data_IF_706199549333
#
_entry.id   IF_706199549333
#
_cell.length_a   1.000
_cell.length_b   1.000
_cell.length_c   1.000
_cell.angle_alpha   90.00
_cell.angle_beta   90.00
_cell.angle_gamma   90.00
#
_symmetry.space_group_name_H-M   'P 1'
#
loop_
_entity.id
_entity.type
_entity.pdbx_description
1 polymer ?
#
# COMPACT_ATOMS: atom_id res chain seq x y z
N UNK A 1 53.16 42.13 -45.45
CA UNK A 1 52.40 41.04 -44.69
C UNK A 1 51.75 41.65 -43.52
N UNK A 2 50.68 40.62 -43.37
CA UNK A 2 48.80 40.96 -43.11
C UNK A 2 49.34 41.72 -41.59
N UNK A 3 49.04 43.00 -40.76
CA UNK A 3 47.80 42.89 -39.34
C UNK A 3 47.45 44.25 -39.41
N UNK A 4 46.14 44.43 -40.00
CA UNK A 4 44.89 44.55 -39.10
C UNK A 4 44.65 45.90 -38.58
N UNK A 5 43.54 46.73 -38.77
CA UNK A 5 43.48 47.88 -37.97
C UNK A 5 42.38 47.25 -37.12
N UNK A 6 42.26 48.04 -35.75
CA UNK A 6 40.61 48.54 -35.00
C UNK A 6 41.31 48.25 -33.73
N UNK A 7 41.57 49.49 -32.95
CA UNK A 7 39.85 50.51 -32.62
C UNK A 7 39.27 49.72 -30.88
N UNK A 8 39.56 50.57 -30.07
CA UNK A 8 39.59 51.01 -28.84
C UNK A 8 37.91 50.89 -28.50
N UNK A 9 38.01 49.76 -27.43
CA UNK A 9 35.99 49.32 -27.02
C UNK A 9 36.37 50.19 -25.42
N UNK A 10 35.70 51.52 -25.42
CA UNK A 10 35.02 51.52 -24.04
C UNK A 10 34.27 50.91 -23.50
N UNK A 11 34.61 50.43 -22.31
CA UNK A 11 33.73 50.31 -20.95
C UNK A 11 32.41 50.51 -21.22
N UNK A 12 31.11 50.13 -21.12
CA UNK A 12 30.32 50.94 -20.98
C UNK A 12 29.41 49.96 -20.07
N UNK A 13 29.59 50.49 -18.60
CA UNK A 13 28.83 50.22 -17.52
C UNK A 13 27.36 50.56 -17.77
N UNK A 14 26.49 49.06 -17.94
CA UNK A 14 25.23 48.70 -18.03
C UNK A 14 24.21 49.23 -16.62
N UNK A 15 24.09 50.27 -16.33
CA UNK A 15 23.26 50.16 -14.65
C UNK A 15 21.96 50.12 -15.53
N UNK A 16 21.37 48.18 -15.13
CA UNK A 16 20.18 48.26 -15.58
C UNK A 16 19.72 48.21 -13.94
N UNK A 17 18.33 49.10 -14.12
CA UNK A 17 17.50 49.64 -13.15
C UNK A 17 16.85 48.13 -12.90
N UNK A 18 16.37 48.02 -11.94
CA UNK A 18 14.91 46.76 -11.62
C UNK A 18 14.08 46.86 -11.29
N UNK A 19 13.22 46.76 -12.41
CA UNK A 19 11.67 46.61 -12.13
C UNK A 19 11.11 45.49 -11.39
N UNK A 20 10.71 45.76 -9.90
CA UNK A 20 9.78 44.96 -9.84
C UNK A 20 8.43 44.23 -10.07
N UNK A 21 8.49 43.30 -10.90
CA UNK A 21 7.75 42.82 -11.63
C UNK A 21 6.88 41.91 -11.06
N UNK A 22 6.11 42.17 -10.37
CA UNK A 22 4.89 41.85 -8.84
C UNK A 22 3.93 40.53 -10.19
N UNK A 23 4.40 39.45 -9.73
CA UNK A 23 3.77 38.50 -9.80
C UNK A 23 2.64 37.99 -9.31
N UNK A 24 1.34 38.49 -9.80
CA UNK A 24 0.00 38.10 -9.23
C UNK A 24 0.25 36.46 -9.15
N UNK A 25 0.04 36.22 -7.72
CA UNK A 25 -0.52 35.35 -7.14
C UNK A 25 -1.96 34.60 -8.56
N UNK A 26 -2.01 33.48 -8.78
CA UNK A 26 -3.39 32.93 -9.11
C UNK A 26 -3.56 32.48 -8.06
N UNK A 27 -4.24 32.62 -7.56
CA UNK A 27 -5.74 32.22 -6.60
C UNK A 27 -6.44 31.42 -7.33
N UNK A 28 -5.70 29.97 -6.90
CA UNK A 28 -6.64 28.86 -7.38
C UNK A 28 -8.04 28.99 -6.74
N UNK A 29 -9.11 28.94 -7.64
CA UNK A 29 -10.62 28.79 -7.46
C UNK A 29 -10.70 27.62 -6.83
N UNK A 30 -10.37 27.36 -5.18
CA UNK A 30 -10.62 26.17 -4.83
C UNK A 30 -12.47 26.42 -4.37
N UNK A 31 -12.89 25.63 -5.03
CA UNK A 31 -14.61 25.60 -4.43
C UNK A 31 -14.30 24.24 -3.37
N UNK A 32 -14.58 24.49 -2.57
CA UNK A 32 -14.93 23.57 -1.30
C UNK A 32 -15.78 22.50 -1.82
N UNK A 33 -15.26 21.53 -2.48
CA UNK A 33 -16.18 20.26 -2.53
C UNK A 33 -16.69 19.83 -1.00
N UNK A 34 -18.13 20.16 -0.98
CA UNK A 34 -19.14 19.65 -0.15
C UNK A 34 -18.65 18.21 -0.01
N UNK A 35 -17.97 17.85 1.67
CA UNK A 35 -17.77 16.47 1.72
C UNK A 35 -18.81 15.46 1.15
N UNK A 36 -18.70 14.46 0.44
CA UNK A 36 -19.64 13.41 -0.20
C UNK A 36 -19.64 12.48 1.02
N UNK A 37 -21.08 12.04 1.15
CA UNK A 37 -21.24 11.01 2.09
C UNK A 37 -20.44 9.95 1.92
N UNK A 38 -20.09 9.22 2.49
CA UNK A 38 -19.40 8.28 2.17
C UNK A 38 -20.13 7.13 1.66
N UNK A 39 -19.47 6.34 0.38
CA UNK A 39 -20.79 5.26 -0.09
C UNK A 39 -20.77 4.23 0.88
N UNK A 40 -22.13 3.47 0.40
CA UNK A 40 -22.70 2.94 1.73
C UNK A 40 -21.14 1.74 1.39
N UNK A 41 -21.29 0.48 2.85
CA UNK A 41 -20.30 0.13 3.18
C UNK A 41 -20.82 -1.10 1.89
N UNK A 42 -19.88 -2.07 1.31
CA UNK A 42 -20.46 -3.31 0.90
C UNK A 42 -20.59 -4.34 1.69
N UNK A 43 -21.93 -5.08 1.07
CA UNK A 43 -21.94 -6.02 1.82
C UNK A 43 -21.33 -7.30 2.24
N UNK A 44 -20.99 -7.95 3.56
CA UNK A 44 -19.84 -8.77 3.87
C UNK A 44 -20.56 -10.33 3.22
N UNK A 45 -19.36 -11.32 2.20
CA UNK A 45 -20.38 -12.31 1.70
C UNK A 45 -21.01 -13.10 3.23
N UNK A 46 -21.53 -14.18 2.61
CA UNK A 46 -22.64 -14.71 3.42
C UNK A 46 -22.32 -16.66 3.12
N UNK A 47 -21.55 -17.27 3.58
CA UNK A 47 -21.43 -18.71 2.99
C UNK A 47 -22.28 -19.48 4.04
N UNK A 48 -23.04 -21.00 3.20
CA UNK A 48 -23.96 -21.37 3.69
C UNK A 48 -23.23 -22.54 5.41
N UNK A 49 -24.14 -22.23 5.78
CA UNK A 49 -24.09 -22.85 6.82
C UNK A 49 -24.95 -24.57 6.83
N UNK A 50 -24.13 -25.10 7.38
CA UNK A 50 -24.03 -26.77 7.50
C UNK A 50 -23.25 -27.05 9.10
N UNK A 51 -24.40 -27.08 10.13
CA UNK A 51 -24.63 -27.81 11.62
C UNK A 51 -23.61 -28.95 11.36
N UNK A 52 -22.57 -29.30 11.91
CA UNK A 52 -21.69 -30.59 12.44
C UNK A 52 -21.44 -30.47 13.75
N UNK A 53 -21.78 -31.41 14.39
CA UNK A 53 -21.59 -31.61 16.34
C UNK A 53 -20.11 -32.25 15.97
N UNK A 54 -19.44 -31.62 16.88
CA UNK A 54 -18.30 -31.95 17.34
C UNK A 54 -18.08 -32.72 18.92
N UNK A 55 -17.80 -33.60 19.74
CA UNK A 55 -17.68 -33.87 21.01
C UNK A 55 -15.90 -34.83 21.12
N UNK A 56 -15.43 -33.72 21.77
CA UNK A 56 -14.14 -33.53 22.55
C UNK A 56 -14.12 -33.44 23.91
N UNK A 57 -13.36 -34.24 24.71
CA UNK A 57 -13.51 -34.55 25.98
C UNK A 57 -14.83 -34.53 26.98
N UNK A 58 -15.96 -34.60 26.17
CA UNK A 58 -17.04 -35.13 26.75
C UNK A 58 -18.00 -33.54 26.73
N UNK A 59 -17.45 -32.99 26.15
CA UNK A 59 -17.72 -31.83 25.31
C UNK A 59 -18.21 -31.58 24.55
N UNK A 60 -19.66 -30.99 23.64
CA UNK A 60 -20.35 -31.13 22.49
C UNK A 60 -20.49 -29.39 22.19
N UNK A 61 -20.26 -29.52 20.91
CA UNK A 61 -20.32 -27.81 20.60
C UNK A 61 -21.01 -28.13 18.71
N UNK A 62 -21.50 -26.88 18.37
CA UNK A 62 -21.67 -27.70 16.49
C UNK A 62 -20.67 -26.38 15.97
N UNK A 63 -20.46 -26.60 15.24
CA UNK A 63 -19.53 -25.88 13.83
C UNK A 63 -20.27 -25.56 12.83
N UNK A 64 -20.85 -25.23 12.29
CA UNK A 64 -21.66 -24.89 10.88
C UNK A 64 -20.64 -24.70 10.02
N UNK A 65 -19.35 -24.30 9.97
CA UNK A 65 -18.38 -24.05 9.19
C UNK A 65 -17.03 -25.04 8.80
N UNK A 66 -17.73 -26.24 9.34
CA UNK A 66 -16.41 -27.08 9.29
C UNK A 66 -16.58 -27.75 8.13
N UNK A 67 -17.39 -27.50 7.18
CA UNK A 67 -16.76 -27.86 5.37
C UNK A 67 -15.90 -27.45 5.19
N UNK A 68 -15.82 -25.98 5.57
CA UNK A 68 -14.57 -24.96 4.59
C UNK A 68 -13.42 -25.75 5.10
N UNK A 69 -13.12 -26.46 6.38
CA UNK A 69 -11.64 -27.32 6.46
C UNK A 69 -11.59 -28.48 5.71
N UNK A 70 -12.20 -29.46 4.71
CA UNK A 70 -12.59 -30.21 4.22
C UNK A 70 -11.89 -30.21 2.82
N UNK A 71 -10.42 -30.11 3.05
CA UNK A 71 -9.44 -30.07 1.43
C UNK A 71 -10.00 -31.22 0.63
N UNK A 72 -10.26 -32.11 1.12
CA UNK A 72 -10.42 -33.63 0.44
C UNK A 72 -11.99 -33.76 -0.64
N UNK A 73 -13.15 -32.86 -0.41
CA UNK A 73 -13.93 -32.86 -0.44
C UNK A 73 -13.83 -31.74 -1.96
N UNK A 74 -14.16 -31.82 -3.45
CA UNK A 74 -14.30 -31.70 -4.05
C UNK A 74 -15.40 -30.62 -4.17
N UNK A 75 -16.55 -30.57 -3.56
CA UNK A 75 -17.70 -30.24 -3.44
C UNK A 75 -17.35 -28.13 -2.41
N UNK A 76 -17.22 -29.05 -0.98
CA UNK A 76 -16.56 -27.89 -0.55
C UNK A 76 -15.30 -27.45 -1.00
N UNK A 77 -14.40 -27.63 -1.86
CA UNK A 77 -13.35 -26.78 -2.45
C UNK A 77 -14.17 -25.81 -3.33
N UNK A 78 -14.88 -26.32 -4.38
CA UNK A 78 -15.61 -25.44 -5.47
C UNK A 78 -16.55 -24.43 -4.50
N UNK A 79 -17.20 -24.87 -3.59
CA UNK A 79 -17.63 -23.91 -2.97
C UNK A 79 -16.78 -22.63 -2.36
N UNK A 80 -16.08 -22.93 -1.45
CA UNK A 80 -15.01 -22.32 -0.82
C UNK A 80 -14.29 -21.42 -1.58
N UNK A 81 -13.77 -21.70 -2.80
CA UNK A 81 -13.23 -20.68 -4.01
C UNK A 81 -13.69 -19.60 -4.65
N UNK A 82 -15.32 -20.04 -4.39
CA UNK A 82 -16.59 -18.78 -5.17
C UNK A 82 -16.33 -17.95 -3.69
N UNK A 83 -16.56 -18.44 -2.47
CA UNK A 83 -16.67 -17.89 -1.37
C UNK A 83 -15.32 -16.69 -1.57
N UNK A 84 -14.38 -17.10 -1.33
CA UNK A 84 -12.56 -16.65 -1.38
C UNK A 84 -12.66 -15.45 -2.20
N UNK A 85 -12.95 -15.93 -3.69
CA UNK A 85 -13.24 -14.68 -4.53
C UNK A 85 -14.15 -13.09 -4.25
N UNK A 86 -15.16 -13.77 -3.36
CA UNK A 86 -15.98 -13.00 -3.00
C UNK A 86 -15.56 -11.81 -1.86
N UNK A 87 -14.68 -12.54 -0.71
CA UNK A 87 -14.41 -11.77 0.17
C UNK A 87 -12.54 -10.99 -0.16
N UNK A 88 -12.38 -11.69 -0.93
CA UNK A 88 -11.16 -10.42 -1.97
C UNK A 88 -11.89 -9.68 -2.84
N UNK A 89 -13.09 -9.67 -3.30
CA UNK A 89 -13.62 -8.04 -4.00
C UNK A 89 -14.19 -7.33 -2.83
N UNK A 90 -14.67 -8.28 -1.85
CA UNK A 90 -15.29 -6.99 -0.25
C UNK A 90 -14.31 -6.39 0.29
N UNK A 91 -12.84 -6.87 0.35
CA UNK A 91 -11.71 -6.55 1.16
C UNK A 91 -11.04 -5.51 -0.10
N UNK A 92 -10.90 -5.85 -1.01
CA UNK A 92 -10.77 -4.58 -2.07
C UNK A 92 -12.11 -3.06 -2.04
N UNK A 93 -12.97 -3.46 -2.03
CA UNK A 93 -13.92 -2.53 -1.73
C UNK A 93 -13.80 -1.75 -0.96
N UNK A 94 -13.65 -2.49 0.55
CA UNK A 94 -13.36 -1.90 2.09
C UNK A 94 -12.06 -1.06 2.50
N UNK A 95 -11.16 -1.89 1.69
CA UNK A 95 -9.87 -1.19 1.40
C UNK A 95 -9.13 -0.41 0.54
N UNK A 96 -10.08 0.02 -0.46
CA UNK A 96 -9.92 0.65 -1.96
C UNK A 96 -9.45 2.31 -1.32
N UNK A 97 -10.20 2.95 0.13
CA UNK A 97 -9.66 4.35 0.48
C UNK A 97 -8.64 4.27 1.01
N UNK A 98 -7.51 3.13 1.43
CA UNK A 98 -6.45 2.83 2.20
C UNK A 98 -5.11 2.85 1.51
N UNK A 99 -5.36 2.41 0.05
CA UNK A 99 -4.41 2.33 -1.11
C UNK A 99 -3.24 3.13 -0.82
N UNK A 100 -3.44 4.32 -0.90
CA UNK A 100 -2.14 5.23 -0.71
C UNK A 100 -1.99 5.17 0.91
N UNK A 101 -2.06 4.88 1.15
CA UNK A 101 -1.59 4.58 2.69
C UNK A 101 -0.64 3.32 3.10
N UNK A 102 -1.54 2.57 2.54
CA UNK A 102 -0.84 0.95 2.67
C UNK A 102 0.83 1.55 1.51
N UNK A 103 0.57 1.89 0.33
CA UNK A 103 1.57 1.80 -0.57
C UNK A 103 2.89 2.62 -0.02
N UNK A 104 2.54 3.98 1.10
CA UNK A 104 3.11 4.64 1.47
C UNK A 104 3.94 3.64 2.53
N UNK A 105 2.99 3.21 3.73
CA UNK A 105 3.64 1.77 4.41
C UNK A 105 4.42 0.87 3.91
N UNK A 106 4.43 0.32 2.88
CA UNK A 106 4.83 -0.51 2.44
C UNK A 106 6.53 -0.27 2.23
N UNK A 107 6.80 1.13 1.18
CA UNK A 107 7.86 2.05 0.94
C UNK A 107 8.69 2.49 3.10
N UNK A 108 7.96 2.60 3.54
CA UNK A 108 8.76 2.80 4.73
C UNK A 108 9.22 1.42 5.30
N UNK A 109 8.78 0.32 5.75
CA UNK A 109 8.84 -0.99 6.04
C UNK A 109 9.66 -1.52 5.08
N UNK A 110 9.76 -1.22 4.20
CA UNK A 110 10.94 -2.21 3.29
C UNK A 110 12.08 -1.25 3.51
N UNK A 111 12.20 0.25 3.54
CA UNK A 111 13.22 0.73 3.62
C UNK A 111 14.05 0.47 5.16
N UNK A 112 13.42 -0.35 5.87
CA UNK A 112 13.82 -0.17 7.06
C UNK A 112 14.12 -2.12 7.55
N UNK A 113 13.68 -2.38 6.35
CA UNK A 113 14.12 -3.99 6.51
C UNK A 113 15.98 -3.83 5.86
N UNK A 114 16.09 -5.04 6.42
CA UNK A 114 17.90 -5.39 6.32
C UNK A 114 18.16 -6.26 5.13
N UNK A 115 18.93 -6.47 3.88
CA UNK A 115 18.69 -7.08 2.74
C UNK A 115 19.34 -8.25 3.13
N UNK A 116 19.96 -7.77 4.31
CA UNK A 116 20.92 -9.17 5.12
C UNK A 116 20.17 -9.35 6.17
N UNK A 117 19.68 -10.48 6.29
CA UNK A 117 19.08 -11.37 7.31
C UNK A 117 20.37 -12.14 8.08
N UNK A 118 20.97 -11.55 9.21
CA UNK A 118 21.90 -12.50 9.77
C UNK A 118 21.53 -12.01 11.24
N UNK A 119 21.38 -13.34 11.85
CA UNK A 119 20.99 -13.38 13.49
C UNK A 119 22.59 -13.57 14.49
N UNK A 120 22.56 -13.15 15.56
CA UNK A 120 23.53 -12.83 16.21
C UNK A 120 23.88 -14.31 16.46
N UNK A 121 25.08 -14.89 16.33
CA UNK A 121 25.57 -16.16 16.51
C UNK A 121 25.01 -17.07 17.73
N UNK A 122 24.80 -18.01 17.59
CA UNK A 122 24.13 -18.28 18.98
C UNK A 122 25.10 -19.95 19.56
N UNK A 123 25.49 -19.79 20.20
CA UNK A 123 26.45 -21.16 20.92
C UNK A 123 25.35 -22.07 20.76
N UNK A 124 25.88 -23.27 20.09
CA UNK A 124 25.05 -24.53 20.13
C UNK A 124 26.41 -25.56 20.01
N UNK A 125 26.17 -25.92 21.33
CA UNK A 125 27.15 -26.85 21.46
C UNK A 125 28.68 -26.24 21.43
N UNK A 126 30.23 -27.22 20.65
CA UNK A 126 31.17 -26.56 20.23
C UNK A 126 30.95 -25.49 19.14
N UNK A 127 29.75 -25.41 18.20
CA UNK A 127 29.25 -25.04 17.33
C UNK A 127 28.86 -23.23 17.40
N UNK A 128 29.10 -22.62 16.43
CA UNK A 128 27.96 -21.19 16.52
C UNK A 128 27.36 -21.45 15.38
N UNK A 129 25.86 -21.45 15.41
CA UNK A 129 24.78 -20.93 14.26
C UNK A 129 24.19 -20.06 14.10
N UNK A 130 24.48 -19.25 12.86
CA UNK A 130 23.83 -18.23 12.41
C UNK A 130 23.10 -18.69 11.16
N UNK A 131 21.83 -18.34 11.37
CA UNK A 131 20.66 -18.78 10.12
C UNK A 131 21.15 -16.78 9.18
#
# INVERSE_FOLDING_TARGET
MRHLLSSFRQNQLNHRRITPHIHFIFSANYKPQKPQPPPAPPSPPKPPKKPVTFTHHGESWEDPYSWMSQLNDKVAMRHMDVYMEQEEKYIEAVMSDTERLQSKLQSEMGSRLSNELSTPPLRWGPWYSSV
#
